data_IF_713177850841
#
_entry.id   IF_713177850841
#
_cell.length_a   1.000
_cell.length_b   1.000
_cell.length_c   1.000
_cell.angle_alpha   90.00
_cell.angle_beta   90.00
_cell.angle_gamma   90.00
#
_symmetry.space_group_name_H-M   'P 1'
#
loop_
_entity.id
_entity.type
_entity.pdbx_description
1 polymer ?
#
# COMPACT_ATOMS: atom_id res chain seq x y z
N UNK A 1 -17.37 24.73 33.96
CA UNK A 1 -17.40 24.98 32.52
C UNK A 1 -17.16 23.14 31.88
N UNK A 2 -17.48 22.74 30.97
CA UNK A 2 -17.22 21.56 30.51
C UNK A 2 -16.05 22.37 29.70
N UNK A 3 -15.07 21.49 29.74
CA UNK A 3 -13.73 22.04 28.11
C UNK A 3 -14.16 22.08 27.24
N UNK A 4 -13.81 22.67 26.05
CA UNK A 4 -14.52 22.85 24.95
C UNK A 4 -13.72 21.63 24.08
N UNK A 5 -14.71 21.08 23.33
CA UNK A 5 -14.12 19.53 22.45
C UNK A 5 -13.16 20.37 21.88
N UNK A 6 -12.09 18.96 22.11
CA UNK A 6 -10.55 19.34 21.27
C UNK A 6 -10.47 19.48 19.58
N UNK A 7 -11.96 18.88 19.26
CA UNK A 7 -12.02 19.35 17.65
C UNK A 7 -12.24 20.95 17.97
N UNK A 8 -12.61 21.75 18.40
CA UNK A 8 -12.53 23.53 18.40
C UNK A 8 -11.37 24.11 18.21
N UNK A 9 -10.26 23.20 18.69
CA UNK A 9 -8.93 23.51 18.29
C UNK A 9 -7.95 23.30 17.19
N UNK A 10 -8.76 22.26 16.53
CA UNK A 10 -8.48 22.00 14.71
C UNK A 10 -7.58 23.07 14.31
N UNK A 11 -7.05 23.43 13.85
CA UNK A 11 -6.18 24.32 12.80
C UNK A 11 -6.10 23.77 11.12
N UNK A 12 -7.17 24.36 10.68
CA UNK A 12 -7.66 23.31 8.78
C UNK A 12 -6.20 24.42 8.13
N UNK A 13 -6.57 25.20 7.95
CA UNK A 13 -5.43 26.61 7.47
C UNK A 13 -4.31 25.88 7.76
N UNK A 14 -3.73 25.54 8.97
CA UNK A 14 -2.39 24.61 9.10
C UNK A 14 -2.29 23.65 8.92
N UNK A 15 -3.19 22.96 8.78
CA UNK A 15 -3.04 21.43 8.24
C UNK A 15 -2.84 21.78 6.62
N UNK A 16 -4.01 22.87 5.53
CA UNK A 16 -4.20 23.20 4.23
C UNK A 16 -2.26 23.45 3.85
N UNK A 17 -1.54 24.14 4.62
CA UNK A 17 -0.60 24.95 4.24
C UNK A 17 0.27 23.67 4.07
N UNK A 18 0.26 22.86 5.38
CA UNK A 18 1.34 21.96 5.31
C UNK A 18 0.73 20.56 4.26
N UNK A 19 -0.46 20.48 3.57
CA UNK A 19 -0.89 19.41 2.60
C UNK A 19 0.15 20.26 1.49
N UNK A 20 0.02 21.44 1.41
CA UNK A 20 0.28 22.18 0.07
C UNK A 20 1.40 21.92 -0.18
N UNK A 21 2.33 22.57 0.55
CA UNK A 21 3.85 22.19 0.94
C UNK A 21 4.80 20.54 0.31
N UNK A 22 3.81 19.72 1.27
CA UNK A 22 3.87 18.19 0.91
C UNK A 22 3.35 17.57 -0.53
N UNK A 23 2.45 18.09 -1.07
CA UNK A 23 1.93 18.41 -2.34
C UNK A 23 3.35 18.90 -3.77
N UNK A 24 3.49 19.60 -2.99
CA UNK A 24 4.61 20.27 -4.14
C UNK A 24 5.95 19.50 -4.13
N UNK A 25 6.17 19.07 -3.37
CA UNK A 25 8.01 18.09 -3.03
C UNK A 25 7.47 16.88 -3.83
N UNK A 26 8.42 16.87 -5.28
CA UNK A 26 8.22 15.22 -6.35
C UNK A 26 7.12 15.67 -6.89
N UNK A 27 6.56 16.68 -7.23
CA UNK A 27 5.56 17.27 -8.37
C UNK A 27 5.77 17.11 -9.57
N UNK A 28 5.18 15.90 -10.12
CA UNK A 28 5.24 16.16 -11.56
C UNK A 28 3.92 16.65 -12.61
N UNK A 29 4.83 16.53 -14.00
CA UNK A 29 4.32 17.48 -14.77
C UNK A 29 2.39 16.79 -14.96
N UNK A 30 2.57 15.68 -14.59
CA UNK A 30 1.65 15.15 -15.17
C UNK A 30 0.28 15.40 -13.77
N UNK A 31 1.09 16.11 -12.99
CA UNK A 31 0.30 16.45 -11.49
C UNK A 31 -0.05 15.58 -10.44
N UNK A 32 0.87 14.47 -10.97
CA UNK A 32 0.70 13.27 -9.26
C UNK A 32 2.32 14.61 -8.66
N UNK A 33 2.50 12.90 -7.89
CA UNK A 33 4.13 12.95 -7.33
C UNK A 33 4.29 12.03 -7.35
N UNK A 34 5.69 12.27 -7.39
CA UNK A 34 6.66 10.83 -7.42
C UNK A 34 7.87 11.32 -6.27
N UNK A 35 7.80 10.59 -5.03
CA UNK A 35 8.86 10.09 -4.24
C UNK A 35 8.54 9.32 -3.55
N UNK A 36 10.01 8.30 -4.12
CA UNK A 36 10.18 7.26 -3.92
C UNK A 36 11.15 6.70 -2.61
N UNK A 37 11.05 5.39 -1.89
CA UNK A 37 11.29 5.23 -1.24
C UNK A 37 12.61 5.28 -1.29
N UNK A 38 13.68 5.74 -0.22
CA UNK A 38 14.85 6.37 0.17
C UNK A 38 15.40 7.56 -0.86
N UNK A 39 14.24 8.33 -1.91
CA UNK A 39 14.71 9.20 -3.09
C UNK A 39 14.90 10.60 -2.34
N UNK A 40 15.50 11.64 -2.60
CA UNK A 40 15.85 12.85 -2.22
C UNK A 40 14.48 13.63 -1.45
N UNK A 41 13.37 13.65 -2.79
CA UNK A 41 12.05 13.68 -2.44
C UNK A 41 11.47 13.48 -1.28
N UNK A 42 11.73 12.17 -1.06
CA UNK A 42 10.86 11.53 0.33
C UNK A 42 11.84 12.26 0.95
N UNK A 43 13.26 12.14 1.06
CA UNK A 43 14.18 12.48 2.30
C UNK A 43 13.73 14.26 2.45
N UNK A 44 13.51 15.08 1.55
CA UNK A 44 12.80 16.60 1.73
C UNK A 44 11.57 16.52 2.33
N UNK A 45 10.79 15.42 1.71
CA UNK A 45 9.09 15.50 2.59
C UNK A 45 9.89 15.45 4.21
N UNK A 46 10.34 14.42 4.52
CA UNK A 46 10.68 14.11 5.89
C UNK A 46 11.47 15.42 6.66
N UNK A 47 12.25 15.68 6.25
CA UNK A 47 12.81 16.98 6.79
C UNK A 47 11.81 18.47 6.71
N UNK A 48 10.72 18.24 5.97
CA UNK A 48 9.45 19.46 6.14
C UNK A 48 8.97 18.90 7.14
N UNK A 49 8.37 17.64 7.37
CA UNK A 49 7.76 16.99 8.32
C UNK A 49 8.70 17.48 9.89
N UNK A 50 9.80 17.33 10.05
CA UNK A 50 10.73 17.11 11.15
C UNK A 50 10.78 18.88 11.66
N UNK A 51 10.85 19.78 10.45
CA UNK A 51 10.85 21.57 10.98
C UNK A 51 9.50 21.90 11.37
N UNK A 52 8.69 21.19 11.09
CA UNK A 52 7.18 22.08 11.57
C UNK A 52 6.35 21.05 12.43
N UNK A 53 7.16 20.06 13.07
CA UNK A 53 7.41 19.77 14.38
C UNK A 53 7.67 20.40 15.93
N UNK A 54 6.90 21.33 16.77
CA UNK A 54 7.09 21.69 17.55
C UNK A 54 8.53 21.14 18.51
N UNK A 55 9.57 22.53 18.99
CA UNK A 55 10.62 22.03 20.16
C UNK A 55 10.44 21.15 21.10
N UNK A 56 9.52 21.14 21.60
CA UNK A 56 8.68 20.35 23.02
C UNK A 56 8.72 18.82 22.82
N UNK A 57 9.13 18.62 21.27
CA UNK A 57 8.41 16.83 21.27
C UNK A 57 9.90 16.46 20.99
N UNK A 58 10.52 15.16 22.11
CA UNK A 58 11.69 14.77 22.00
C UNK A 58 11.00 13.86 20.21
N UNK A 59 12.16 14.28 19.22
CA UNK A 59 12.44 13.94 17.82
C UNK A 59 13.40 13.27 17.99
N UNK A 60 13.29 11.24 17.37
CA UNK A 60 13.83 10.69 17.20
C UNK A 60 13.66 9.73 15.64
N UNK A 61 14.81 9.51 14.99
CA UNK A 61 14.99 9.03 13.42
C UNK A 61 15.48 7.30 14.42
N UNK A 62 14.56 6.62 13.85
CA UNK A 62 15.51 4.85 13.78
C UNK A 62 16.54 4.41 12.46
N UNK A 63 16.94 3.50 12.73
CA UNK A 63 18.16 2.90 11.51
C UNK A 63 17.64 2.64 9.89
N UNK A 64 16.44 2.68 10.20
CA UNK A 64 15.77 2.83 8.93
C UNK A 64 15.40 4.05 8.20
N UNK A 65 14.93 5.28 9.07
CA UNK A 65 14.61 6.41 9.06
C UNK A 65 13.34 7.49 9.34
N UNK A 66 12.68 5.74 9.73
CA UNK A 66 11.53 5.80 10.32
C UNK A 66 11.39 7.36 11.23
N UNK A 67 10.49 8.16 11.28
CA UNK A 67 10.66 9.71 12.42
C UNK A 67 9.76 9.68 13.47
N UNK A 68 10.08 9.43 14.28
CA UNK A 68 9.39 9.46 15.71
C UNK A 68 8.73 11.28 16.24
N UNK A 69 8.21 11.27 17.08
CA UNK A 69 7.90 12.42 18.02
C UNK A 69 6.84 12.45 18.77
N UNK A 70 7.24 12.45 20.56
CA UNK A 70 6.42 12.43 21.28
C UNK A 70 6.82 13.28 22.49
N UNK A 71 5.71 13.76 23.16
CA UNK A 71 6.10 14.01 24.30
C UNK A 71 6.32 13.48 25.38
N UNK A 72 6.42 12.50 26.11
CA UNK A 72 6.44 10.85 26.59
C UNK A 72 8.10 10.33 26.30
N UNK A 73 8.76 9.74 26.94
CA UNK A 73 10.04 9.23 26.95
C UNK A 73 9.42 7.64 26.25
N UNK A 74 10.46 7.03 25.59
CA UNK A 74 10.22 5.97 24.88
C UNK A 74 9.52 4.96 25.54
N UNK A 75 9.87 4.89 27.00
CA UNK A 75 9.47 3.57 27.90
C UNK A 75 8.22 3.81 27.88
N UNK A 76 7.15 4.85 28.13
CA UNK A 76 5.95 4.92 28.33
C UNK A 76 5.45 4.22 27.41
N UNK A 77 3.75 3.69 27.65
CA UNK A 77 2.87 3.33 27.35
C UNK A 77 2.56 4.40 25.91
N UNK A 78 2.19 3.68 24.62
CA UNK A 78 2.07 4.56 23.81
C UNK A 78 0.57 4.58 22.67
N UNK A 79 -0.07 5.31 22.34
CA UNK A 79 -0.67 5.41 21.02
C UNK A 79 0.32 6.04 19.85
N UNK A 80 0.16 4.98 18.88
CA UNK A 80 0.98 5.87 17.69
C UNK A 80 -0.28 6.15 17.07
N UNK A 81 0.32 7.47 16.01
CA UNK A 81 -0.99 8.19 15.02
C UNK A 81 0.43 7.88 13.83
N UNK A 82 0.01 8.08 12.92
CA UNK A 82 0.53 8.56 11.53
C UNK A 82 0.52 7.85 10.47
N UNK A 83 1.20 8.03 8.91
CA UNK A 83 1.23 7.44 7.81
C UNK A 83 2.83 7.53 7.46
N UNK A 84 3.00 7.67 5.87
CA UNK A 84 4.05 7.21 5.18
C UNK A 84 4.10 8.50 4.50
N UNK A 85 5.51 8.80 3.79
CA UNK A 85 5.48 10.18 2.56
C UNK A 85 5.91 9.68 1.51
N UNK A 86 6.30 8.58 1.57
CA UNK A 86 6.62 8.09 0.08
C UNK A 86 5.37 7.91 -1.04
N UNK A 87 5.48 7.19 -2.65
CA UNK A 87 4.70 7.31 -3.14
C UNK A 87 4.98 6.46 -4.43
N UNK A 88 3.78 5.52 -4.96
CA UNK A 88 4.44 5.49 -6.62
C UNK A 88 4.95 6.61 -7.57
N UNK A 89 5.28 6.14 -8.54
CA UNK A 89 5.11 6.73 -9.78
C UNK A 89 4.03 7.58 -10.13
N UNK A 90 4.15 8.66 -10.17
CA UNK A 90 3.15 9.44 -10.93
C UNK A 90 1.98 9.53 -9.72
N UNK A 91 2.32 9.09 -8.38
CA UNK A 91 0.82 8.63 -7.73
C UNK A 91 0.12 10.05 -7.08
N UNK A 92 -0.76 9.38 -6.29
CA UNK A 92 -1.68 10.69 -5.50
C UNK A 92 -1.10 11.74 -4.73
N UNK A 93 -1.12 12.89 -4.43
CA UNK A 93 -0.74 13.80 -3.87
C UNK A 93 -0.99 13.67 -2.49
N UNK A 94 -2.03 13.34 -2.17
CA UNK A 94 -2.19 13.19 -0.76
C UNK A 94 -2.21 11.82 0.04
N UNK A 95 -2.10 10.77 -0.92
CA UNK A 95 -1.90 9.22 -0.38
C UNK A 95 -0.45 9.60 0.44
N UNK A 96 -0.94 8.74 1.58
CA UNK A 96 -0.16 8.55 3.12
C UNK A 96 0.44 10.71 3.60
N UNK A 97 0.22 11.30 2.79
CA UNK A 97 1.20 12.39 3.26
C UNK A 97 -0.36 13.24 3.95
N UNK A 98 -1.44 13.14 3.81
CA UNK A 98 -2.64 13.34 4.36
C UNK A 98 -2.48 12.67 5.95
N UNK A 99 -2.73 11.42 6.08
CA UNK A 99 -2.45 10.81 6.91
C UNK A 99 -1.23 11.10 8.39
N UNK A 100 -0.15 11.98 7.74
CA UNK A 100 0.85 13.03 8.43
C UNK A 100 0.26 13.81 8.99
N UNK A 101 -0.62 14.82 7.97
CA UNK A 101 -0.44 15.89 8.33
C UNK A 101 -1.70 16.08 9.08
N UNK A 102 -2.31 15.10 9.52
CA UNK A 102 -3.81 14.79 10.31
C UNK A 102 -3.15 14.39 12.06
N UNK A 103 -2.36 13.32 12.05
CA UNK A 103 -1.64 13.08 13.02
C UNK A 103 -0.69 14.02 13.43
N UNK A 104 0.23 14.96 12.64
CA UNK A 104 0.71 16.27 13.33
C UNK A 104 -0.42 16.69 13.63
N UNK A 105 -1.06 17.30 13.12
CA UNK A 105 -2.49 18.26 14.00
C UNK A 105 -3.21 17.52 14.91
N UNK A 106 -3.20 16.40 15.45
CA UNK A 106 -3.25 16.04 16.24
C UNK A 106 -2.74 16.00 17.80
N UNK A 107 -1.24 15.97 17.39
CA UNK A 107 -0.34 16.28 17.94
C UNK A 107 -0.67 17.53 18.47
N UNK A 108 -0.53 18.74 17.98
CA UNK A 108 -0.26 20.29 18.14
C UNK A 108 -1.82 20.44 18.71
N UNK A 109 -2.86 19.72 18.43
CA UNK A 109 -3.73 19.80 19.04
C UNK A 109 -3.76 19.35 20.76
N UNK A 110 -3.12 18.32 20.89
CA UNK A 110 -3.02 17.79 22.38
C UNK A 110 -2.01 18.68 23.64
N UNK A 111 -1.17 18.99 22.56
CA UNK A 111 0.12 20.21 23.11
C UNK A 111 -0.86 21.57 23.45
N UNK A 112 -1.19 22.14 22.25
CA UNK A 112 -1.80 23.39 22.74
C UNK A 112 -3.08 23.72 23.46
N UNK A 113 -3.75 22.80 23.68
CA UNK A 113 -4.98 22.15 24.52
C UNK A 113 -4.47 21.99 26.09
N UNK A 114 -3.18 21.72 26.25
CA UNK A 114 -2.72 20.73 27.67
C UNK A 114 -3.48 19.72 27.55
N UNK A 115 -4.25 18.73 26.71
CA UNK A 115 -4.78 18.02 27.40
C UNK A 115 -3.64 16.27 27.51
N UNK A 116 -4.50 15.76 28.40
CA UNK A 116 -3.97 14.75 29.31
C UNK A 116 -4.62 13.51 29.31
N UNK A 117 -4.43 12.86 27.66
CA UNK A 117 -4.65 11.68 26.69
C UNK A 117 -4.57 10.47 28.11
N UNK A 118 -5.39 9.22 28.42
CA UNK A 118 -4.88 8.16 29.15
C UNK A 118 -3.71 7.76 28.58
N UNK A 119 -3.46 7.39 27.64
CA UNK A 119 -2.21 6.90 26.99
C UNK A 119 -1.77 8.51 25.58
N UNK A 120 -0.57 8.46 25.88
CA UNK A 120 0.08 9.90 25.23
C UNK A 120 -0.05 9.26 23.74
N UNK A 121 -0.03 10.31 22.99
CA UNK A 121 0.24 9.58 21.69
C UNK A 121 1.74 10.10 21.08
N UNK A 122 2.50 9.18 20.40
CA UNK A 122 3.40 9.51 19.04
C UNK A 122 3.10 9.22 18.02
N UNK A 123 3.49 10.48 17.01
CA UNK A 123 3.56 10.87 15.97
C UNK A 123 4.44 9.72 15.36
N UNK A 124 4.26 8.95 14.68
CA UNK A 124 5.50 8.28 13.34
C UNK A 124 5.08 8.16 11.98
N UNK A 125 5.66 8.51 11.70
CA UNK A 125 5.96 8.39 9.68
C UNK A 125 6.74 7.44 9.40
N UNK A 126 6.38 6.10 8.85
CA UNK A 126 7.02 5.38 8.22
C UNK A 126 7.82 5.68 6.92
N UNK A 127 8.74 5.16 6.67
CA UNK A 127 9.69 4.93 5.15
C UNK A 127 8.93 4.07 4.07
N UNK A 128 8.84 4.63 2.96
CA UNK A 128 8.58 2.94 2.14
C UNK A 128 7.51 1.90 2.28
N UNK A 129 6.53 2.62 2.66
CA UNK A 129 5.19 2.14 2.43
C UNK A 129 5.09 1.33 0.96
N UNK A 130 5.26 1.88 0.38
CA UNK A 130 5.12 2.01 -0.83
C UNK A 130 6.01 0.94 -2.00
N UNK A 131 5.44 -0.13 -2.61
CA UNK A 131 6.11 -1.28 -3.06
C UNK A 131 6.88 -0.80 -4.37
N UNK A 132 6.72 0.33 -4.92
CA UNK A 132 7.21 1.10 -6.28
C UNK A 132 8.58 1.00 -7.06
N UNK A 133 9.63 1.43 -5.52
CA UNK A 133 10.73 1.39 -5.93
C UNK A 133 11.53 0.17 -6.12
N UNK A 134 11.25 -0.64 -4.83
CA UNK A 134 12.16 -2.18 -5.00
C UNK A 134 11.33 -3.50 -4.84
N UNK A 135 9.98 -3.34 -5.16
CA UNK A 135 9.01 -4.42 -5.34
C UNK A 135 9.05 -4.64 -3.66
N UNK A 136 9.14 -4.19 -2.97
CA UNK A 136 8.89 -4.46 -1.07
C UNK A 136 8.33 -3.24 -0.95
N UNK A 137 6.82 -3.75 -0.15
CA UNK A 137 5.86 -3.21 0.56
C UNK A 137 5.81 -2.79 2.35
N UNK A 138 6.16 -1.74 2.43
CA UNK A 138 5.92 -1.86 4.12
C UNK A 138 7.13 -1.73 4.25
N UNK A 139 8.15 -1.32 4.13
CA UNK A 139 9.44 -1.21 4.75
C UNK A 139 9.80 -0.72 6.11
N UNK A 140 9.18 0.46 5.99
CA UNK A 140 9.61 1.25 7.52
C UNK A 140 9.18 0.55 8.49
N UNK A 141 7.86 0.32 8.24
CA UNK A 141 7.21 -0.63 9.08
C UNK A 141 7.18 -2.03 9.65
N UNK A 142 7.57 -2.52 8.91
CA UNK A 142 8.55 -4.26 8.69
C UNK A 142 9.16 -4.45 9.32
N UNK A 143 9.84 -3.20 9.16
CA UNK A 143 11.75 -2.87 9.84
C UNK A 143 11.86 -2.53 11.68
N UNK A 144 10.62 -1.71 11.52
CA UNK A 144 10.39 -0.95 12.47
C UNK A 144 9.75 -2.36 13.98
N UNK A 145 9.31 -3.45 12.76
CA UNK A 145 8.86 -4.55 14.11
C UNK A 145 10.37 -5.75 13.76
N UNK A 146 10.91 -5.53 13.33
CA UNK A 146 12.07 -6.87 12.90
C UNK A 146 11.80 -7.72 12.18
N UNK A 147 10.83 -7.43 10.96
CA UNK A 147 10.21 -8.26 10.51
C UNK A 147 10.84 -8.44 8.39
N UNK A 148 11.84 -7.36 8.40
CA UNK A 148 12.83 -7.37 6.99
C UNK A 148 13.72 -8.28 7.04
N UNK A 149 13.94 -9.35 5.74
CA UNK A 149 14.33 -10.03 5.59
C UNK A 149 15.76 -9.84 5.05
N UNK A 150 16.66 -10.72 4.78
CA UNK A 150 18.38 -10.13 4.06
C UNK A 150 17.77 -10.34 2.44
N UNK A 151 16.69 -10.98 2.37
CA UNK A 151 16.01 -10.93 0.67
C UNK A 151 15.51 -9.38 0.65
N UNK A 152 14.69 -9.10 1.28
CA UNK A 152 14.44 -7.81 1.04
C UNK A 152 15.52 -6.78 0.81
N UNK A 153 16.51 -6.48 1.50
CA UNK A 153 17.06 -6.02 1.74
C UNK A 153 18.07 -6.05 0.31
N UNK A 154 18.43 -7.05 -0.22
CA UNK A 154 18.95 -7.37 -1.77
C UNK A 154 18.13 -6.90 -3.08
N UNK A 155 16.75 -6.72 -2.58
CA UNK A 155 15.46 -5.99 -3.68
C UNK A 155 16.42 -4.99 -4.55
N UNK A 156 16.22 -4.91 -5.35
CA UNK A 156 16.88 -4.11 -6.73
C UNK A 156 15.77 -3.09 -7.29
N UNK A 157 15.83 -1.54 -7.23
CA UNK A 157 15.50 -0.86 -8.27
C UNK A 157 15.67 -0.83 -9.87
N UNK A 158 15.15 0.00 -10.63
CA UNK A 158 15.39 -0.44 -12.03
C UNK A 158 16.36 0.05 -12.79
N UNK A 159 17.53 0.66 -11.58
CA UNK A 159 18.80 0.76 -11.80
C UNK A 159 19.62 0.05 -11.42
N UNK A 160 19.24 -1.18 -11.21
CA UNK A 160 19.73 -1.93 -10.25
C UNK A 160 20.53 -1.55 -8.96
N UNK A 161 20.25 -0.95 -8.17
CA UNK A 161 20.41 -0.30 -6.82
C UNK A 161 19.70 -0.68 -5.40
N UNK A 162 20.57 -1.26 -5.15
CA UNK A 162 19.66 -2.71 -3.88
C UNK A 162 19.14 -1.78 -2.47
N UNK A 163 18.31 -1.78 -1.96
CA UNK A 163 17.66 -1.53 -0.87
C UNK A 163 18.49 -0.78 -0.11
N UNK A 164 19.48 -1.88 0.38
CA UNK A 164 20.60 -1.66 1.38
C UNK A 164 21.49 -0.29 1.20
N UNK A 165 21.68 -0.18 -0.07
CA UNK A 165 22.57 0.92 -0.76
C UNK A 165 21.91 2.19 -1.05
N UNK A 166 20.75 1.68 -1.46
CA UNK A 166 19.93 3.42 -1.26
C UNK A 166 19.53 3.67 0.34
N UNK A 167 19.33 3.02 1.56
CA UNK A 167 19.21 3.89 2.57
C UNK A 167 20.93 4.28 2.75
N UNK A 168 21.31 3.44 2.94
CA UNK A 168 23.01 4.09 3.24
C UNK A 168 23.20 5.35 2.13
N UNK A 169 22.92 5.32 1.06
CA UNK A 169 22.99 7.18 0.11
C UNK A 169 22.14 8.17 0.94
N UNK A 170 21.14 7.54 1.59
CA UNK A 170 20.34 8.31 2.47
C UNK A 170 20.52 8.55 3.65
N UNK A 171 21.77 7.96 4.43
CA UNK A 171 22.24 8.34 5.88
C UNK A 171 21.90 7.03 6.67
N UNK A 172 20.67 6.62 6.59
CA UNK A 172 20.72 5.56 7.29
C UNK A 172 21.27 4.14 7.05
N UNK A 173 21.98 3.09 8.24
CA UNK A 173 22.85 1.89 8.34
C UNK A 173 21.84 0.93 9.22
N UNK A 174 20.88 0.49 8.78
CA UNK A 174 20.26 -0.73 9.45
C UNK A 174 21.28 -1.60 9.96
N UNK A 175 21.66 -1.78 11.37
CA UNK A 175 22.84 -2.59 12.16
C UNK A 175 22.43 -3.90 12.83
N UNK A 176 21.02 -4.12 12.72
CA UNK A 176 20.42 -5.62 13.34
C UNK A 176 19.10 -5.62 12.69
N UNK A 177 18.35 -6.17 11.62
CA UNK A 177 17.36 -6.68 11.17
C UNK A 177 16.43 -7.30 11.67
N UNK A 178 16.91 -8.20 13.26
CA UNK A 178 16.35 -9.06 13.89
C UNK A 178 15.42 -8.32 15.21
N UNK A 179 15.80 -7.50 15.45
CA UNK A 179 15.77 -6.11 16.70
C UNK A 179 14.94 -5.79 16.34
N UNK A 180 13.39 -5.26 16.70
CA UNK A 180 12.17 -4.33 16.92
C UNK A 180 13.01 -3.47 17.02
N UNK A 181 12.57 -2.20 16.23
CA UNK A 181 12.79 -1.08 16.65
C UNK A 181 11.84 -0.43 17.59
N UNK A 182 10.24 -0.93 17.54
CA UNK A 182 9.33 -0.96 18.17
C UNK A 182 8.99 -1.92 19.34
N UNK A 183 9.11 -1.59 20.54
CA UNK A 183 8.58 -2.62 21.57
C UNK A 183 6.95 -2.75 21.77
N UNK A 184 6.24 -3.57 20.48
CA UNK A 184 5.37 -3.79 20.53
C UNK A 184 4.19 -3.89 21.86
N UNK A 185 4.79 -4.48 22.74
CA UNK A 185 4.34 -4.26 24.24
C UNK A 185 4.09 -3.33 25.09
N UNK A 186 4.52 -1.80 24.63
CA UNK A 186 4.04 -0.18 24.87
C UNK A 186 2.66 0.10 23.95
N UNK A 187 3.04 -0.81 22.61
CA UNK A 187 2.15 0.09 21.39
C UNK A 187 0.54 -0.11 22.39
N UNK A 188 -0.04 0.51 22.47
CA UNK A 188 -1.19 0.67 22.93
C UNK A 188 -2.58 0.55 21.84
N UNK A 189 -2.43 0.97 20.75
CA UNK A 189 -3.24 1.19 19.41
C UNK A 189 -2.17 2.43 18.62
N UNK A 190 -2.54 1.88 17.07
CA UNK A 190 -1.99 2.36 15.73
C UNK A 190 -3.44 2.75 15.09
N UNK A 191 -3.31 4.39 15.00
CA UNK A 191 -4.33 4.75 13.75
C UNK A 191 -3.14 5.72 12.99
N UNK A 192 -4.32 5.05 11.57
CA UNK A 192 -4.04 5.63 10.58
C UNK A 192 -4.86 6.36 9.64
N UNK A 193 -5.36 7.70 9.55
CA UNK A 193 -5.88 8.24 8.53
C UNK A 193 -5.62 7.86 7.09
N UNK A 194 -6.32 7.62 6.30
CA UNK A 194 -6.16 7.29 4.88
C UNK A 194 -6.78 8.09 3.76
N UNK A 195 -6.81 8.21 2.66
CA UNK A 195 -7.72 8.32 1.64
C UNK A 195 -8.24 7.33 1.05
N UNK A 196 -9.53 6.83 0.52
CA UNK A 196 -10.54 6.11 0.22
C UNK A 196 -9.55 5.11 -0.81
N UNK A 197 -8.55 5.45 -1.41
CA UNK A 197 -8.00 4.66 -2.63
C UNK A 197 -9.09 4.18 -3.52
N UNK A 198 -10.73 4.13 -3.35
CA UNK A 198 -11.33 3.80 -3.95
C UNK A 198 -12.91 5.15 -4.42
N UNK A 199 -13.64 4.51 -4.35
CA UNK A 199 -14.90 5.59 -4.99
C UNK A 199 -16.09 5.27 -4.40
N UNK A 200 -16.48 4.44 -3.21
CA UNK A 200 -17.47 3.56 -2.76
C UNK A 200 -17.92 4.61 -1.58
N UNK A 201 -16.99 5.70 -1.13
CA UNK A 201 -17.55 6.82 0.33
C UNK A 201 -18.09 7.58 -0.79
N UNK A 202 -17.51 8.05 -1.94
CA UNK A 202 -17.72 9.29 -3.05
C UNK A 202 -19.04 9.12 -3.55
N UNK A 203 -19.13 7.45 -3.94
CA UNK A 203 -20.49 7.48 -4.11
C UNK A 203 -21.99 7.35 -3.64
N UNK A 204 -21.43 7.11 -2.31
CA UNK A 204 -22.15 7.23 -1.30
C UNK A 204 -22.54 8.15 -0.86
N UNK A 205 -21.90 9.45 -0.64
CA UNK A 205 -21.76 10.53 -0.07
C UNK A 205 -21.48 10.37 1.27
N UNK A 206 -20.55 9.44 2.02
CA UNK A 206 -20.40 9.55 3.00
C UNK A 206 -19.24 10.12 3.02
N UNK A 207 -18.49 11.12 4.36
CA UNK A 207 -17.31 11.96 4.49
C UNK A 207 -16.21 11.07 4.67
N UNK A 208 -16.62 9.52 5.92
CA UNK A 208 -15.82 8.95 6.48
C UNK A 208 -16.07 7.41 6.47
N UNK A 209 -15.54 6.49 6.73
CA UNK A 209 -15.40 5.17 6.67
C UNK A 209 -14.61 4.11 7.88
N UNK A 210 -14.61 3.52 8.69
CA UNK A 210 -14.05 3.04 9.63
C UNK A 210 -13.47 1.43 8.87
N UNK A 211 -12.24 1.41 8.71
CA UNK A 211 -11.80 0.17 7.91
C UNK A 211 -11.91 -0.51 9.37
N UNK A 212 -12.38 -2.21 8.79
CA UNK A 212 -12.62 -3.08 9.90
C UNK A 212 -11.61 -4.54 9.57
N UNK A 213 -11.33 -4.37 8.21
CA UNK A 213 -10.37 -5.20 7.18
C UNK A 213 -9.19 -5.01 6.67
N UNK A 214 -8.16 -5.66 6.71
CA UNK A 214 -7.34 -5.01 5.51
C UNK A 214 -6.97 -6.34 4.46
N UNK A 215 -7.32 -6.44 3.17
CA UNK A 215 -7.70 -7.32 2.16
C UNK A 215 -5.85 -7.93 1.52
N UNK A 216 -6.22 -8.96 1.65
CA UNK A 216 -5.03 -10.03 1.32
C UNK A 216 -5.31 -10.21 0.12
N UNK A 217 -3.60 -10.69 -0.52
CA UNK A 217 -4.15 -10.86 -2.59
C UNK A 217 -3.39 -12.26 -2.07
N UNK A 218 -3.95 -13.06 -3.39
CA UNK A 218 -2.90 -14.14 -3.84
C UNK A 218 -2.30 -13.56 -5.68
N UNK A 219 -1.36 -13.86 -6.43
CA UNK A 219 -0.88 -13.05 -7.01
C UNK A 219 0.00 -13.90 -7.58
N UNK A 220 -0.16 -13.99 -8.81
CA UNK A 220 0.32 -15.22 -9.98
C UNK A 220 0.88 -14.55 -11.32
N UNK A 221 1.89 -14.94 -11.75
CA UNK A 221 2.52 -14.58 -13.27
C UNK A 221 1.84 -16.05 -13.90
N UNK A 222 0.90 -15.39 -14.87
CA UNK A 222 0.02 -16.35 -15.93
C UNK A 222 0.81 -16.48 -17.39
N UNK A 223 1.43 -17.63 -17.63
CA UNK A 223 2.03 -17.91 -19.10
C UNK A 223 1.47 -19.10 -19.73
N UNK A 224 1.01 -17.97 -20.93
CA UNK A 224 -0.30 -18.96 -22.09
C UNK A 224 0.82 -19.42 -23.11
N UNK A 225 0.81 -20.79 -23.52
CA UNK A 225 1.97 -20.66 -24.61
C UNK A 225 0.51 -21.93 -25.45
N UNK A 226 1.12 -21.61 -26.77
CA UNK A 226 0.75 -21.69 -27.73
C UNK A 226 1.33 -22.21 -29.17
N UNK A 227 1.19 -21.76 -30.23
CA UNK A 227 1.93 -22.01 -31.28
C UNK A 227 2.07 -20.80 -32.61
N UNK A 228 3.06 -20.52 -32.59
CA UNK A 228 3.92 -19.37 -33.86
C UNK A 228 3.37 -19.46 -35.11
N UNK A 229 2.39 -19.11 -35.79
CA UNK A 229 2.08 -19.80 -37.52
C UNK A 229 1.69 -18.17 -38.30
N UNK A 230 1.88 -18.54 -39.78
CA UNK A 230 1.39 -17.47 -40.58
C UNK A 230 -0.03 -16.72 -40.07
N UNK A 231 -0.67 -15.50 -40.06
CA UNK A 231 -2.01 -15.24 -39.58
C UNK A 231 -2.62 -16.07 -41.43
N UNK A 232 -2.74 -15.39 -41.89
CA UNK A 232 -2.77 -15.75 -43.58
C UNK A 232 -3.22 -16.97 -43.91
N UNK A 233 -1.87 -17.58 -43.37
CA UNK A 233 -2.06 -19.16 -43.91
C UNK A 233 -2.57 -20.21 -43.18
N UNK A 234 -2.85 -19.80 -41.62
CA UNK A 234 -3.29 -20.86 -40.64
C UNK A 234 -4.58 -21.02 -40.69
N UNK A 235 -5.69 -21.98 -41.03
CA UNK A 235 -6.76 -21.99 -41.06
C UNK A 235 -7.18 -21.68 -39.51
N UNK A 236 -8.73 -20.98 -39.10
CA UNK A 236 -8.87 -20.84 -37.67
C UNK A 236 -9.15 -22.00 -36.49
N UNK A 237 -9.53 -23.02 -37.31
CA UNK A 237 -9.41 -24.39 -36.58
C UNK A 237 -8.38 -25.26 -36.30
N UNK A 238 -7.07 -24.45 -36.77
CA UNK A 238 -6.04 -25.14 -36.75
C UNK A 238 -4.82 -24.33 -35.86
N UNK A 239 -5.44 -23.62 -35.08
CA UNK A 239 -4.82 -22.64 -34.61
C UNK A 239 -4.47 -22.37 -33.20
N UNK A 240 -3.42 -22.77 -32.56
CA UNK A 240 -3.24 -22.18 -31.15
C UNK A 240 -2.77 -20.94 -30.65
N UNK A 241 -3.57 -20.59 -30.60
CA UNK A 241 -3.61 -18.76 -30.38
C UNK A 241 -3.50 -18.51 -29.30
N UNK A 242 -2.56 -18.27 -28.16
CA UNK A 242 -1.78 -17.41 -26.90
C UNK A 242 -2.80 -16.89 -26.54
N UNK A 243 -2.65 -15.68 -27.72
CA UNK A 243 -3.38 -14.08 -27.17
C UNK A 243 -4.97 -14.29 -27.28
N UNK A 244 -5.54 -15.29 -28.32
CA UNK A 244 -6.77 -15.14 -27.74
C UNK A 244 -7.30 -16.00 -26.93
N UNK A 245 -6.52 -17.17 -26.58
CA UNK A 245 -6.95 -18.03 -25.14
C UNK A 245 -6.59 -16.88 -24.07
N UNK A 246 -5.63 -16.09 -23.97
CA UNK A 246 -5.47 -15.34 -22.67
C UNK A 246 -6.32 -14.15 -22.97
N UNK A 247 -7.27 -13.51 -23.94
CA UNK A 247 -8.07 -12.45 -23.96
C UNK A 247 -9.26 -13.14 -22.86
N UNK A 248 -9.97 -14.43 -23.47
CA UNK A 248 -10.68 -15.43 -23.01
C UNK A 248 -10.25 -15.74 -21.10
N UNK A 249 -9.56 -16.16 -20.61
CA UNK A 249 -8.55 -15.68 -19.60
C UNK A 249 -9.21 -14.93 -18.59
N UNK A 250 -8.26 -13.66 -19.66
CA UNK A 250 -8.73 -12.59 -18.62
C UNK A 250 -10.07 -11.70 -18.29
N UNK A 251 -11.05 -12.38 -19.21
CA UNK A 251 -12.95 -12.28 -19.25
C UNK A 251 -12.94 -12.80 -18.41
N UNK A 252 -12.74 -14.40 -18.04
CA UNK A 252 -13.18 -15.13 -16.90
C UNK A 252 -12.68 -14.65 -15.93
N UNK A 253 -11.45 -14.39 -15.32
CA UNK A 253 -11.23 -13.03 -14.51
C UNK A 253 -12.27 -12.17 -13.61
N UNK A 254 -12.65 -11.77 -14.40
CA UNK A 254 -13.44 -10.22 -14.45
C UNK A 254 -14.88 -11.28 -13.76
N UNK A 255 -15.36 -12.07 -14.86
CA UNK A 255 -16.56 -12.79 -14.68
C UNK A 255 -16.33 -13.84 -13.20
N UNK A 256 -15.77 -14.31 -12.59
CA UNK A 256 -15.27 -15.18 -11.43
C UNK A 256 -15.67 -14.17 -10.62
N UNK A 257 -14.61 -13.36 -10.27
CA UNK A 257 -14.95 -12.31 -9.19
C UNK A 257 -15.91 -11.74 -8.88
N UNK A 258 -16.29 -11.26 -9.86
CA UNK A 258 -17.77 -10.32 -10.09
C UNK A 258 -18.94 -10.91 -9.63
N UNK A 259 -18.67 -12.36 -9.52
CA UNK A 259 -19.65 -13.55 -9.03
C UNK A 259 -19.90 -13.40 -7.74
N UNK A 260 -19.07 -13.48 -6.84
CA UNK A 260 -18.61 -13.29 -5.56
C UNK A 260 -18.56 -11.85 -4.46
N UNK A 261 -18.90 -11.58 -3.57
CA UNK A 261 -19.60 -10.58 -3.18
C UNK A 261 -18.24 -10.32 -1.92
N UNK A 262 -17.37 -8.96 -1.99
CA UNK A 262 -15.93 -9.20 -1.15
C UNK A 262 -14.93 -9.44 -1.98
N UNK A 263 -15.00 -9.91 -2.86
CA UNK A 263 -14.19 -10.54 -3.69
C UNK A 263 -13.49 -9.10 -5.12
N UNK A 264 -12.24 -9.26 -4.87
CA UNK A 264 -11.96 -8.40 -6.32
C UNK A 264 -10.97 -9.41 -7.50
N UNK A 265 -10.95 -9.34 -8.51
CA UNK A 265 -9.74 -10.23 -9.47
C UNK A 265 -9.18 -8.93 -10.57
N UNK A 266 -8.13 -9.12 -10.84
CA UNK A 266 -7.84 -8.03 -11.87
C UNK A 266 -6.07 -8.60 -12.68
N UNK A 267 -6.43 -8.55 -13.48
CA UNK A 267 -5.43 -8.49 -14.51
C UNK A 267 -4.56 -7.33 -15.47
N UNK A 268 -3.84 -6.37 -14.82
CA UNK A 268 -3.44 -5.31 -14.76
C UNK A 268 -2.50 -4.95 -16.02
N UNK A 269 -2.13 -6.14 -16.93
CA UNK A 269 -1.05 -5.83 -17.86
C UNK A 269 -1.05 -7.37 -18.76
N UNK A 270 -1.09 -7.07 -19.66
CA UNK A 270 -0.48 -8.38 -20.89
C UNK A 270 0.85 -8.16 -21.80
N UNK A 271 1.65 -9.21 -21.99
CA UNK A 271 2.75 -8.68 -22.83
C UNK A 271 2.13 -9.90 -23.84
N UNK A 272 2.12 -9.76 -25.36
CA UNK A 272 2.40 -10.66 -26.19
C UNK A 272 4.02 -11.02 -26.80
N UNK A 273 4.24 -12.16 -26.73
CA UNK A 273 5.81 -12.30 -26.62
C UNK A 273 5.91 -12.64 -28.57
N UNK A 274 7.30 -12.02 -28.78
CA UNK A 274 7.29 -11.82 -30.71
C UNK A 274 6.21 -11.51 -31.33
N UNK A 275 4.93 -10.55 -30.79
CA UNK A 275 3.65 -10.21 -31.56
C UNK A 275 4.07 -9.42 -32.53
N UNK A 276 3.45 -9.67 -33.72
CA UNK A 276 3.30 -8.88 -34.95
C UNK A 276 1.84 -9.38 -35.93
N UNK A 277 1.58 -8.36 -36.75
CA UNK A 277 -0.13 -8.14 -37.31
C UNK A 277 0.03 -9.16 -38.41
N UNK A 278 0.82 -10.34 -38.70
CA UNK A 278 0.89 -11.00 -39.60
C UNK A 278 1.15 -12.61 -38.76
N UNK A 279 1.44 -12.53 -37.63
CA UNK A 279 1.51 -14.08 -36.89
C UNK A 279 0.50 -14.11 -35.82
N UNK A 280 0.06 -15.51 -35.74
CA UNK A 280 -0.30 -16.30 -34.34
C UNK A 280 0.31 -15.62 -33.29
N UNK A 281 0.11 -15.63 -32.09
CA UNK A 281 0.66 -15.47 -31.38
C UNK A 281 0.58 -16.37 -30.15
N UNK A 282 2.19 -17.18 -29.70
CA UNK A 282 2.45 -18.66 -29.40
C UNK A 282 2.67 -18.02 -28.05
N UNK A 283 3.29 -17.34 -27.59
CA UNK A 283 3.17 -16.92 -26.02
C UNK A 283 2.61 -15.42 -25.70
N UNK A 284 2.25 -15.89 -24.64
CA UNK A 284 1.41 -13.95 -23.66
C UNK A 284 1.91 -14.52 -22.07
N UNK A 285 2.21 -13.59 -21.45
CA UNK A 285 2.29 -13.73 -20.28
C UNK A 285 1.52 -12.22 -19.53
N UNK A 286 0.92 -12.61 -18.41
CA UNK A 286 0.12 -11.33 -17.72
C UNK A 286 0.09 -11.81 -16.06
N UNK A 287 -0.05 -10.59 -15.43
CA UNK A 287 -0.52 -10.96 -13.65
C UNK A 287 -1.63 -10.81 -13.07
N UNK A 288 -1.57 -11.81 -12.38
CA UNK A 288 -3.48 -12.33 -12.04
C UNK A 288 -2.97 -11.67 -10.51
N UNK A 289 -4.09 -10.93 -10.24
CA UNK A 289 -4.03 -10.29 -8.33
C UNK A 289 -5.97 -11.27 -7.95
N UNK A 290 -5.91 -11.20 -7.00
CA UNK A 290 -7.00 -11.79 -6.55
C UNK A 290 -6.77 -11.60 -5.17
N UNK A 291 -7.78 -10.84 -4.38
CA UNK A 291 -7.73 -10.12 -2.93
C UNK A 291 -9.41 -10.30 -2.85
N UNK A 292 -9.49 -10.69 -1.11
CA UNK A 292 -10.49 -11.06 -0.27
C UNK A 292 -10.18 -10.25 0.80
N UNK A 293 -11.03 -10.01 2.33
CA UNK A 293 -10.86 -9.56 3.65
C UNK A 293 -11.23 -10.84 3.89
N UNK A 294 -11.44 -12.19 3.30
CA UNK A 294 -11.85 -13.71 3.78
C UNK A 294 -11.24 -14.73 2.73
N UNK A 295 -10.44 -15.43 3.62
CA UNK A 295 -9.57 -16.45 2.65
C UNK A 295 -10.52 -17.19 2.07
N UNK A 296 -11.74 -17.84 2.57
CA UNK A 296 -12.47 -18.59 2.32
C UNK A 296 -12.89 -18.56 0.99
N UNK A 297 -13.51 -17.05 0.78
CA UNK A 297 -14.25 -16.53 -0.40
C UNK A 297 -13.28 -16.34 -1.47
N UNK A 298 -11.67 -15.49 -1.18
CA UNK A 298 -10.68 -15.62 -2.30
C UNK A 298 -10.29 -16.66 -2.81
N UNK A 299 -9.91 -17.96 -2.11
CA UNK A 299 -9.32 -19.30 -2.36
C UNK A 299 -10.61 -20.12 -3.13
N UNK A 300 -11.84 -19.45 -2.96
CA UNK A 300 -12.91 -20.13 -3.88
C UNK A 300 -12.74 -19.78 -5.26
N UNK A 301 -12.91 -18.20 -5.40
CA UNK A 301 -12.53 -17.70 -6.43
C UNK A 301 -11.30 -17.76 -7.40
N UNK A 302 -10.16 -17.91 -6.52
CA UNK A 302 -8.87 -18.29 -6.98
C UNK A 302 -8.98 -19.84 -7.65
N UNK A 303 -9.79 -20.45 -7.03
CA UNK A 303 -9.65 -22.18 -7.68
C UNK A 303 -10.80 -21.95 -9.23
N UNK A 304 -11.74 -21.16 -8.99
CA UNK A 304 -12.57 -21.07 -9.74
C UNK A 304 -12.03 -20.48 -11.55
N UNK A 305 -11.51 -19.56 -11.13
CA UNK A 305 -10.33 -18.96 -12.01
C UNK A 305 -9.75 -20.13 -12.60
N UNK A 306 -8.82 -20.78 -11.90
CA UNK A 306 -7.84 -21.98 -12.72
C UNK A 306 -8.82 -23.04 -12.87
N UNK A 307 -9.89 -23.20 -12.80
CA UNK A 307 -10.59 -24.13 -13.23
C UNK A 307 -11.33 -23.76 -14.80
N UNK A 308 -11.37 -22.34 -15.09
CA UNK A 308 -11.93 -21.74 -16.30
C UNK A 308 -10.88 -21.49 -16.86
N UNK A 309 -9.48 -21.12 -16.36
CA UNK A 309 -8.09 -21.19 -17.76
C UNK A 309 -8.02 -22.88 -17.72
N UNK A 310 -8.21 -23.84 -16.96
CA UNK A 310 -8.32 -25.79 -17.48
C UNK A 310 -8.94 -25.44 -18.47
N UNK A 311 -10.45 -24.82 -19.04
CA UNK A 311 -11.13 -25.36 -19.94
C UNK A 311 -10.99 -24.82 -20.89
N UNK A 312 -10.56 -23.35 -20.65
CA UNK A 312 -10.18 -22.46 -22.27
C UNK A 312 -8.99 -23.02 -22.89
N UNK A 313 -7.81 -23.62 -22.12
CA UNK A 313 -6.59 -24.68 -22.56
C UNK A 313 -7.23 -26.00 -23.32
N UNK A 314 -8.14 -26.34 -23.02
CA UNK A 314 -8.71 -27.45 -23.53
C UNK A 314 -9.34 -27.49 -24.66
N UNK A 315 -10.22 -26.17 -25.01
CA UNK A 315 -10.75 -25.66 -25.98
C UNK A 315 -10.57 -24.99 -27.11
N UNK A 316 -8.95 -24.51 -26.67
CA UNK A 316 -8.34 -23.91 -27.66
C UNK A 316 -6.88 -24.66 -27.95
N UNK A 317 -6.32 -25.76 -27.59
CA UNK A 317 -5.13 -26.51 -27.53
C UNK A 317 -3.79 -25.88 -27.19
N UNK A 318 -4.41 -25.13 -26.44
CA UNK A 318 -2.73 -24.08 -25.69
C UNK A 318 -2.65 -25.04 -24.08
N UNK A 319 -1.39 -24.33 -23.50
CA UNK A 319 -0.86 -24.49 -22.10
C UNK A 319 -1.15 -23.70 -21.61
N UNK A 320 -1.68 -23.80 -19.71
CA UNK A 320 -1.19 -22.38 -19.25
C UNK A 320 0.06 -23.26 -18.08
N UNK A 321 0.77 -22.06 -17.40
CA UNK A 321 1.35 -22.14 -16.10
C UNK A 321 1.19 -21.35 -15.59
N UNK A 322 1.20 -21.22 -14.14
CA UNK A 322 0.58 -20.59 -12.99
C UNK A 322 1.92 -20.56 -11.87
N UNK A 323 2.70 -19.49 -11.78
CA UNK A 323 3.48 -18.89 -10.80
C UNK A 323 3.42 -17.98 -9.74
N UNK A 324 2.97 -18.89 -8.52
CA UNK A 324 2.63 -18.18 -7.44
C UNK A 324 3.06 -17.00 -6.97
N UNK A 325 3.31 -16.19 -6.68
CA UNK A 325 4.50 -14.24 -6.86
C UNK A 325 4.10 -14.56 -5.30
N UNK A 326 2.99 -14.22 -4.88
CA UNK A 326 2.71 -13.56 -3.27
C UNK A 326 1.28 -13.95 -2.56
N UNK A 327 1.34 -14.72 -1.80
CA UNK A 327 0.07 -15.18 -0.80
C UNK A 327 0.45 -14.59 0.62
N UNK A 328 -0.86 -13.96 1.02
CA UNK A 328 -1.26 -13.47 2.04
C UNK A 328 -2.44 -13.71 2.86
N UNK A 329 -2.39 -13.51 4.07
CA UNK A 329 -3.86 -13.63 4.94
C UNK A 329 -4.56 -12.40 5.02
N UNK A 330 -5.94 -11.76 5.01
CA UNK A 330 -6.41 -10.73 5.16
C UNK A 330 -6.33 -10.83 7.08
N UNK A 331 -6.31 -9.73 7.32
CA UNK A 331 -6.18 -8.91 8.64
C UNK A 331 -7.20 -8.10 9.18
N UNK A 332 -7.97 -8.52 10.28
CA UNK A 332 -9.27 -8.39 10.87
C UNK A 332 -8.80 -7.25 11.66
N UNK A 333 -9.24 -5.80 11.77
CA UNK A 333 -8.40 -5.00 12.61
C UNK A 333 -9.16 -5.30 14.12
N UNK A 334 -8.45 -4.41 15.15
CA UNK A 334 -9.15 -4.44 16.82
C UNK A 334 -10.74 -4.00 16.86
N UNK A 335 -11.42 -5.01 17.55
CA UNK A 335 -13.13 -4.70 17.26
C UNK A 335 -12.81 -3.38 18.45
N UNK A 336 -11.71 -3.14 19.43
CA UNK A 336 -11.96 -2.18 20.73
C UNK A 336 -11.61 -0.97 19.81
N UNK A 337 -10.64 -1.00 19.03
CA UNK A 337 -9.98 0.34 18.43
C UNK A 337 -11.35 0.76 17.40
N UNK A 338 -11.88 -0.32 16.30
CA UNK A 338 -13.15 0.17 15.62
C UNK A 338 -14.17 0.62 16.42
N UNK A 339 -14.63 -0.32 17.84
CA UNK A 339 -15.62 1.07 18.56
C UNK A 339 -15.41 2.34 19.63
N UNK A 340 -14.01 2.50 19.26
CA UNK A 340 -13.64 3.82 19.95
C UNK A 340 -13.97 4.80 18.91
N UNK A 341 -13.35 4.46 17.70
CA UNK A 341 -13.01 5.28 16.24
C UNK A 341 -15.05 5.53 16.38
N UNK A 342 -16.07 4.57 16.54
CA UNK A 342 -17.27 4.77 16.03
C UNK A 342 -17.36 5.34 17.04
N UNK A 343 -17.33 5.71 18.23
CA UNK A 343 -18.03 6.27 19.44
C UNK A 343 -17.48 7.70 19.51
N UNK A 344 -16.04 8.00 18.68
CA UNK A 344 -15.81 9.31 18.68
C UNK A 344 -16.01 10.30 17.27
N UNK A 345 -16.67 9.42 15.98
CA UNK A 345 -17.14 9.84 15.24
C UNK A 345 -18.45 10.28 15.14
N UNK A 346 -19.67 9.66 15.97
CA UNK A 346 -20.53 9.80 16.35
C UNK A 346 -20.74 10.97 17.68
N UNK A 347 -20.06 11.32 17.77
CA UNK A 347 -20.07 12.31 19.06
C UNK A 347 -19.57 13.77 18.22
N UNK A 348 -19.26 13.86 16.97
CA UNK A 348 -18.73 14.84 16.09
C UNK A 348 -20.09 15.43 15.40
N UNK A 349 -20.81 14.57 15.18
CA UNK A 349 -22.24 14.90 14.27
C UNK A 349 -23.09 15.56 15.62
#
# INVERSE_FOLDING_TARGET
MEDPPLTDSVDLDRMQRRLDELMSIGKTEAGGVTRLAYSEEESEAFAFVRAELDDSLEIRTDSLGNLYASTEPESAETTLVGSHLDSVFNGGRLDGALGVVVAMEAMDVVETTEASPPVPPTLVVFRGEESARFGCHTIGSRGALGMLTVEDFSRTDQNDVPLWLAMQRDGHQPSDLSEPMIELSRVRRFYETHIEQGRVLDESGDDLGIVTSIRAPVRYNVTVEGAYDHSGATPMDLREDALAAAGEMITAVERVASATEGVVGTVGDITARDGAINKVCGEVTFPLDVRSDEVASRDEVERGILDEFSRITDERSVTVSTEEIDRSDPVSLSQSAIDELTAAVSATD
#
